data_IF_472755359589
#
_entry.id   IF_472755359589
#
_cell.length_a   1.000
_cell.length_b   1.000
_cell.length_c   1.000
_cell.angle_alpha   90.00
_cell.angle_beta   90.00
_cell.angle_gamma   90.00
#
_symmetry.space_group_name_H-M   'P 1'
#
loop_
_entity.id
_entity.type
_entity.pdbx_description
1 polymer ?
#
# COMPACT_ATOMS: atom_id res chain seq x y z
N UNK A 1 -14.08 -13.27 -2.05
CA UNK A 1 -12.58 -12.57 -1.96
C UNK A 1 -12.15 -11.42 -2.75
N UNK A 2 -13.04 -10.48 -2.60
CA UNK A 2 -12.24 -8.99 -3.52
C UNK A 2 -12.13 -8.26 -3.10
N UNK A 3 -11.30 -7.03 -3.27
CA UNK A 3 -11.00 -5.49 -2.51
C UNK A 3 -12.05 -4.96 -2.65
N UNK A 4 -12.08 -4.28 -1.17
CA UNK A 4 -13.56 -3.59 -1.55
C UNK A 4 -13.99 -2.20 -2.80
N UNK A 5 -12.30 -1.73 -2.98
CA UNK A 5 -12.36 -1.28 -4.66
C UNK A 5 -13.28 -1.77 -5.78
N UNK A 6 -12.83 -3.04 -5.70
CA UNK A 6 -13.24 -3.87 -6.80
C UNK A 6 -14.63 -4.37 -6.78
N UNK A 7 -15.54 -4.63 -5.71
CA UNK A 7 -16.87 -5.22 -6.01
C UNK A 7 -17.75 -4.37 -6.44
N UNK A 8 -18.48 -5.34 -7.34
CA UNK A 8 -19.06 -4.31 -8.40
C UNK A 8 -20.34 -3.24 -7.70
N UNK A 9 -20.88 -3.94 -6.71
CA UNK A 9 -21.75 -3.35 -5.56
C UNK A 9 -21.53 -1.74 -5.36
N UNK A 10 -20.32 -1.62 -5.64
CA UNK A 10 -19.66 -0.37 -5.09
C UNK A 10 -19.69 0.61 -6.25
N UNK A 11 -20.10 0.22 -7.16
CA UNK A 11 -20.40 1.15 -8.61
C UNK A 11 -21.40 0.88 -9.18
N UNK A 12 -21.45 -0.08 -10.04
CA UNK A 12 -22.72 -0.38 -10.77
C UNK A 12 -23.48 -1.55 -10.49
N UNK A 13 -24.52 -2.19 -9.62
CA UNK A 13 -24.49 -2.99 -9.27
C UNK A 13 -24.84 -4.15 -10.22
N UNK A 14 -25.66 -3.68 -10.75
CA UNK A 14 -25.76 -5.08 -12.03
C UNK A 14 -25.27 -4.52 -13.69
N UNK A 15 -24.20 -3.96 -13.39
CA UNK A 15 -23.55 -3.25 -14.77
C UNK A 15 -22.22 -3.34 -14.85
N UNK A 16 -21.77 -3.70 -13.57
CA UNK A 16 -19.80 -2.99 -13.41
C UNK A 16 -19.54 -4.98 -13.70
N UNK A 17 -18.63 -5.02 -14.63
CA UNK A 17 -18.10 -6.72 -14.50
C UNK A 17 -17.15 -7.03 -13.35
N UNK A 18 -17.76 -8.31 -12.77
CA UNK A 18 -16.50 -8.92 -11.63
C UNK A 18 -14.88 -8.87 -12.33
N UNK A 19 -15.12 -9.54 -13.41
CA UNK A 19 -13.83 -10.21 -13.92
C UNK A 19 -13.58 -9.51 -15.57
N UNK A 20 -12.10 -10.04 -15.41
CA UNK A 20 -11.24 -9.69 -16.74
C UNK A 20 -11.14 -10.85 -17.67
N UNK A 21 -11.32 -11.39 -18.55
CA UNK A 21 -10.85 -12.22 -19.92
C UNK A 21 -9.09 -11.81 -20.07
N UNK A 22 -9.05 -10.71 -20.35
CA UNK A 22 -7.67 -9.68 -20.99
C UNK A 22 -8.00 -8.60 -20.65
N UNK A 23 -6.49 -7.69 -20.95
CA UNK A 23 -6.37 -6.36 -20.39
C UNK A 23 -4.90 -6.15 -21.73
N UNK A 24 -4.96 -4.94 -22.22
CA UNK A 24 -4.04 -4.35 -23.03
C UNK A 24 -4.17 -3.05 -23.33
N UNK A 25 -2.88 -2.27 -23.31
CA UNK A 25 -3.13 -0.93 -23.37
C UNK A 25 -3.40 -0.31 -22.60
N UNK A 26 -4.82 0.20 -22.81
CA UNK A 26 -5.80 1.19 -22.15
C UNK A 26 -7.04 0.60 -22.03
N UNK A 27 -6.99 -1.14 -22.48
CA UNK A 27 -8.57 -1.26 -22.68
C UNK A 27 -8.33 -2.91 -21.68
N UNK A 28 -9.92 -3.23 -21.30
CA UNK A 28 -10.03 -4.16 -20.80
C UNK A 28 -11.22 -5.02 -21.40
N UNK A 29 -11.68 -6.15 -21.68
CA UNK A 29 -12.57 -6.96 -21.80
C UNK A 29 -12.76 -7.88 -20.85
N UNK A 30 -14.08 -7.98 -20.21
CA UNK A 30 -14.72 -9.28 -19.62
C UNK A 30 -15.05 -10.24 -19.64
N UNK A 31 -15.62 -11.18 -18.93
CA UNK A 31 -15.98 -12.55 -19.36
C UNK A 31 -16.91 -13.10 -20.95
N UNK A 32 -17.24 -11.58 -21.26
CA UNK A 32 -18.67 -11.86 -22.53
C UNK A 32 -18.02 -11.47 -23.18
N UNK A 33 -16.87 -10.53 -23.12
CA UNK A 33 -15.94 -10.58 -24.24
C UNK A 33 -16.11 -8.60 -24.40
N UNK A 34 -17.14 -8.38 -23.48
CA UNK A 34 -17.29 -6.64 -23.86
C UNK A 34 -15.94 -6.01 -23.36
N UNK A 35 -15.67 -4.56 -24.44
CA UNK A 35 -14.70 -3.93 -24.26
C UNK A 35 -14.95 -3.14 -23.43
N UNK A 36 -13.60 -2.43 -22.54
CA UNK A 36 -14.17 -1.24 -21.73
C UNK A 36 -12.53 -0.55 -22.27
N UNK A 37 -12.81 1.16 -21.66
CA UNK A 37 -11.91 1.70 -21.52
C UNK A 37 -11.37 2.12 -19.90
N UNK A 38 -10.30 1.68 -19.61
CA UNK A 38 -9.74 1.39 -18.23
C UNK A 38 -9.40 3.01 -18.02
N UNK A 39 -10.43 4.20 -17.60
CA UNK A 39 -9.93 5.26 -16.89
C UNK A 39 -9.36 5.36 -15.37
N UNK A 40 -9.80 4.22 -14.77
CA UNK A 40 -9.08 4.39 -13.32
C UNK A 40 -7.36 4.34 -13.08
N UNK A 41 -7.12 3.29 -12.24
CA UNK A 41 -6.13 4.07 -11.56
C UNK A 41 -5.04 2.41 -12.36
N UNK A 42 -5.73 1.57 -13.17
CA UNK A 42 -4.82 0.63 -13.46
C UNK A 42 -4.47 -0.16 -13.27
N UNK A 43 -5.35 -0.60 -11.86
CA UNK A 43 -4.54 -1.87 -11.18
C UNK A 43 -3.98 -1.11 -9.84
N UNK A 44 -4.62 -0.31 -9.42
CA UNK A 44 -3.42 0.53 -8.16
C UNK A 44 -2.22 0.96 -8.85
N UNK A 45 -2.15 1.64 -10.04
CA UNK A 45 -0.72 2.27 -10.34
C UNK A 45 0.65 1.70 -10.87
N UNK A 46 -0.08 0.20 -10.76
CA UNK A 46 1.32 -0.57 -11.23
C UNK A 46 1.32 -1.12 -12.89
N UNK A 47 0.18 -0.81 -13.90
CA UNK A 47 0.26 -0.55 -15.13
C UNK A 47 0.28 0.64 -15.51
N UNK A 48 1.19 1.65 -15.21
CA UNK A 48 1.18 3.28 -15.75
C UNK A 48 1.61 3.17 -16.96
N UNK A 49 2.61 1.91 -17.32
CA UNK A 49 2.87 2.01 -19.01
C UNK A 49 1.72 1.16 -19.86
N UNK A 50 0.65 1.01 -19.58
CA UNK A 50 -0.35 -0.09 -19.79
C UNK A 50 -0.25 -1.19 -19.83
N UNK A 51 -1.51 -2.23 -19.85
CA UNK A 51 -1.59 -3.50 -19.77
C UNK A 51 -0.61 -4.27 -20.96
N UNK A 52 -0.36 -5.34 -20.27
CA UNK A 52 0.70 -5.87 -21.28
C UNK A 52 1.38 -5.25 -21.92
N UNK A 53 2.24 -4.71 -21.57
CA UNK A 53 3.35 -4.02 -21.90
C UNK A 53 4.43 -4.24 -22.62
N UNK A 54 4.94 -4.79 -23.73
CA UNK A 54 5.44 -5.46 -24.88
C UNK A 54 7.22 -6.15 -23.94
N UNK A 55 7.81 -4.66 -23.80
CA UNK A 55 9.21 -4.89 -23.34
C UNK A 55 9.04 -5.26 -22.03
N UNK A 56 8.22 -5.66 -21.13
CA UNK A 56 8.22 -5.54 -19.57
C UNK A 56 8.06 -7.30 -19.79
N UNK A 57 7.22 -7.75 -20.61
CA UNK A 57 6.33 -9.44 -20.40
C UNK A 57 7.32 -9.76 -21.24
N UNK A 58 8.02 -9.25 -22.19
CA UNK A 58 9.82 -10.00 -22.41
C UNK A 58 10.79 -10.08 -21.67
N UNK A 59 10.61 -9.04 -20.99
CA UNK A 59 11.51 -8.95 -19.54
C UNK A 59 11.70 -10.72 -18.40
N UNK A 60 10.18 -10.23 -18.15
CA UNK A 60 9.66 -10.98 -17.30
C UNK A 60 9.52 -12.47 -17.69
N UNK A 61 8.73 -13.30 -19.06
CA UNK A 61 9.53 -14.68 -19.65
C UNK A 61 10.96 -14.86 -19.76
N UNK A 62 11.91 -13.81 -20.15
CA UNK A 62 13.13 -13.94 -20.12
C UNK A 62 13.62 -14.53 -19.11
N UNK A 63 13.07 -14.13 -17.99
CA UNK A 63 13.87 -14.11 -16.69
C UNK A 63 13.15 -15.54 -15.78
N UNK A 64 12.00 -15.97 -16.18
CA UNK A 64 11.54 -16.88 -15.84
C UNK A 64 11.68 -18.03 -16.28
N UNK A 65 12.32 -17.74 -17.76
CA UNK A 65 12.90 -19.70 -17.67
C UNK A 65 14.33 -19.71 -17.18
N UNK A 66 14.93 -18.54 -16.54
CA UNK A 66 15.97 -18.51 -15.58
C UNK A 66 15.65 -19.32 -14.42
N UNK A 67 14.88 -18.81 -13.47
CA UNK A 67 13.87 -19.39 -12.38
C UNK A 67 13.19 -18.20 -11.62
N UNK A 68 11.93 -18.31 -11.16
CA UNK A 68 11.14 -16.91 -10.60
C UNK A 68 12.19 -17.22 -8.98
N UNK A 69 12.71 -18.22 -8.08
CA UNK A 69 13.09 -18.46 -7.06
C UNK A 69 14.25 -19.55 -6.97
N UNK A 70 15.20 -19.00 -6.02
CA UNK A 70 16.62 -20.37 -5.47
C UNK A 70 16.70 -20.02 -4.45
N UNK A 71 17.83 -20.77 -3.98
CA UNK A 71 18.30 -20.56 -2.46
C UNK A 71 19.77 -19.39 -2.80
N UNK A 72 19.76 -19.05 -4.09
CA UNK A 72 20.84 -18.04 -3.92
C UNK A 72 19.90 -16.58 -4.11
N UNK A 73 20.12 -15.67 -3.81
CA UNK A 73 19.94 -14.13 -4.14
C UNK A 73 19.33 -13.78 -5.56
N UNK A 74 18.54 -12.76 -6.06
CA UNK A 74 18.32 -12.57 -7.08
C UNK A 74 19.53 -11.30 -7.40
N UNK A 75 19.98 -11.13 -8.76
CA UNK A 75 20.52 -10.04 -9.12
C UNK A 75 19.56 -9.16 -9.66
N UNK A 76 18.32 -9.27 -9.63
CA UNK A 76 17.32 -7.98 -10.07
C UNK A 76 17.42 -7.56 -9.16
N UNK A 77 16.98 -7.67 -7.91
CA UNK A 77 16.46 -7.44 -6.48
C UNK A 77 18.04 -5.91 -6.67
N UNK A 78 18.49 -6.46 -6.65
CA UNK A 78 20.33 -5.51 -6.44
C UNK A 78 20.36 -4.62 -7.16
N UNK A 79 20.15 -4.61 -8.49
CA UNK A 79 19.82 -3.54 -9.61
C UNK A 79 18.79 -2.30 -9.55
N UNK A 80 17.39 -3.31 -9.01
CA UNK A 80 16.39 -2.54 -8.45
C UNK A 80 16.92 -1.74 -7.46
N UNK A 81 17.37 -2.43 -6.15
CA UNK A 81 17.81 -1.02 -5.21
C UNK A 81 18.89 -0.31 -5.79
N UNK A 82 19.85 -0.38 -6.96
CA UNK A 82 21.04 0.71 -7.26
C UNK A 82 20.11 1.59 -7.76
N UNK A 83 19.04 0.95 -8.71
CA UNK A 83 18.54 2.23 -9.75
C UNK A 83 17.43 2.88 -8.68
N UNK A 84 16.99 2.89 -7.21
CA UNK A 84 16.24 3.04 -6.32
C UNK A 84 16.96 4.66 -5.85
N UNK A 85 18.39 3.88 -5.61
CA UNK A 85 19.31 4.80 -4.94
C UNK A 85 20.07 5.70 -5.64
N UNK A 86 19.66 6.05 -7.00
CA UNK A 86 19.96 6.69 -8.21
C UNK A 86 19.39 7.65 -8.03
N UNK A 87 17.76 7.70 -8.25
CA UNK A 87 16.42 8.38 -8.16
C UNK A 87 16.40 8.80 -6.67
N UNK A 88 17.17 8.11 -5.79
CA UNK A 88 16.91 9.18 -4.58
C UNK A 88 17.66 9.33 -3.67
N UNK A 89 18.90 10.45 -4.24
CA UNK A 89 20.26 10.64 -3.65
C UNK A 89 19.88 10.52 -2.06
N UNK A 90 19.27 11.38 -1.44
CA UNK A 90 19.18 11.29 -0.05
C UNK A 90 19.40 9.40 1.29
N UNK A 91 19.33 8.54 -0.01
CA UNK A 91 18.98 7.35 0.93
C UNK A 91 20.09 6.66 0.61
N UNK A 92 21.01 6.00 1.84
CA UNK A 92 21.81 5.14 1.64
C UNK A 92 22.00 3.54 1.36
N UNK A 93 20.51 3.38 1.67
CA UNK A 93 19.72 1.40 1.92
C UNK A 93 18.28 1.47 1.45
N UNK A 94 17.95 0.41 0.62
CA UNK A 94 16.83 -0.21 0.06
C UNK A 94 15.69 -1.38 0.78
N UNK A 95 14.93 -1.42 1.61
CA UNK A 95 14.15 -2.30 1.74
C UNK A 95 12.93 -2.94 0.84
N UNK A 96 13.40 -3.99 0.33
CA UNK A 96 12.22 -4.27 -0.68
C UNK A 96 11.14 -5.40 -0.13
N UNK A 97 9.55 -4.83 -0.35
CA UNK A 97 8.51 -5.83 0.68
C UNK A 97 7.73 -6.17 -0.75
N UNK A 98 6.40 -6.64 -0.34
CA UNK A 98 5.53 -7.41 -1.68
C UNK A 98 4.32 -6.00 -1.80
N UNK A 99 3.77 -5.59 -0.49
CA UNK A 99 2.55 -4.58 -0.57
C UNK A 99 3.23 -3.45 0.34
N UNK A 100 2.41 -2.44 0.37
CA UNK A 100 2.46 -1.10 0.73
C UNK A 100 2.45 -1.26 2.72
N UNK A 101 1.09 -2.03 2.48
CA UNK A 101 1.09 -2.59 4.31
C UNK A 101 2.35 -3.24 4.72
N UNK A 102 3.21 -4.11 4.13
CA UNK A 102 4.78 -4.69 5.08
C UNK A 102 5.61 -3.60 4.57
N UNK A 103 5.52 -2.74 3.79
CA UNK A 103 6.60 -1.24 3.78
C UNK A 103 6.16 -0.76 4.78
N UNK A 104 5.09 -0.77 5.28
CA UNK A 104 4.87 0.47 6.24
C UNK A 104 4.96 -0.25 7.61
N UNK A 105 4.94 -1.28 7.94
CA UNK A 105 4.89 -2.22 9.32
C UNK A 105 6.55 -2.53 9.46
N UNK A 106 7.67 -2.56 7.98
CA UNK A 106 9.04 -2.52 7.96
C UNK A 106 9.63 -1.14 8.07
N UNK A 107 9.12 -0.15 7.90
CA UNK A 107 9.57 1.37 8.24
C UNK A 107 9.23 1.73 9.64
N UNK A 108 7.95 1.29 10.54
CA UNK A 108 7.47 1.26 11.63
C UNK A 108 8.76 1.07 12.39
N UNK A 109 8.67 -0.51 12.39
CA UNK A 109 9.89 -1.11 12.70
C UNK A 109 11.28 -0.53 13.12
N UNK A 110 11.73 0.04 11.78
CA UNK A 110 13.01 0.69 11.93
C UNK A 110 13.18 1.86 12.72
N UNK A 111 12.03 2.56 12.51
CA UNK A 111 11.28 3.98 13.46
C UNK A 111 11.27 3.93 14.72
N UNK A 112 11.03 2.85 14.98
CA UNK A 112 10.93 2.45 16.65
C UNK A 112 12.26 2.14 17.05
N UNK A 113 12.87 1.16 16.32
CA UNK A 113 14.28 0.57 16.89
C UNK A 113 15.25 1.60 17.08
N UNK A 114 15.04 2.50 15.39
CA UNK A 114 16.29 3.91 15.74
C UNK A 114 15.97 5.07 16.51
N UNK A 115 14.88 5.14 16.81
CA UNK A 115 14.91 6.39 17.89
C UNK A 115 14.23 6.08 19.41
N UNK A 116 14.73 4.58 19.43
CA UNK A 116 14.06 4.01 20.75
C UNK A 116 12.50 4.44 21.26
N UNK A 117 11.73 4.78 20.30
CA UNK A 117 10.42 4.89 20.90
C UNK A 117 9.44 4.41 20.48
N UNK A 118 8.12 3.99 21.24
CA UNK A 118 7.00 3.47 20.65
C UNK A 118 5.96 3.87 19.55
N UNK A 119 5.35 5.05 20.23
CA UNK A 119 4.72 6.39 19.49
C UNK A 119 4.83 6.38 18.05
N UNK A 120 3.37 6.20 17.36
CA UNK A 120 3.95 6.84 16.03
C UNK A 120 2.37 7.51 15.69
N UNK A 121 3.32 9.21 15.06
CA UNK A 121 2.42 9.96 14.44
C UNK A 121 2.13 9.29 12.76
N UNK A 122 1.13 9.75 12.28
CA UNK A 122 0.80 8.84 10.96
C UNK A 122 -0.48 10.37 10.25
N UNK A 123 0.01 10.37 8.94
CA UNK A 123 -0.93 11.40 8.56
C UNK A 123 -1.49 10.47 7.10
N UNK A 124 -2.91 10.30 6.74
CA UNK A 124 -3.20 9.08 5.57
C UNK A 124 -3.50 7.28 5.99
N UNK A 125 -4.06 6.88 4.95
CA UNK A 125 -3.83 5.51 4.93
C UNK A 125 -2.55 4.77 4.54
N UNK A 126 -2.78 3.89 5.68
CA UNK A 126 -1.39 3.17 5.46
C UNK A 126 -1.48 1.46 5.82
N UNK A 127 -2.53 0.86 5.08
CA UNK A 127 -2.84 0.02 4.99
C UNK A 127 -3.39 -1.03 5.48
N UNK A 128 -3.89 -1.67 5.83
CA UNK A 128 -4.96 -3.30 6.81
C UNK A 128 -4.69 -2.95 8.26
N UNK A 129 -2.74 -3.25 8.41
CA UNK A 129 -2.19 -4.02 9.27
C UNK A 129 -2.58 -3.50 10.90
N UNK A 130 -2.20 -4.48 11.69
CA UNK A 130 -2.55 -4.12 13.18
C UNK A 130 -2.15 -3.07 13.75
N UNK A 131 -0.95 -2.62 13.24
CA UNK A 131 -0.38 -1.22 14.32
C UNK A 131 -1.21 0.02 13.41
N UNK A 132 -1.83 0.11 12.46
CA UNK A 132 -2.45 1.02 12.10
C UNK A 132 -3.78 1.13 12.37
N UNK A 133 -4.67 -0.42 12.44
CA UNK A 133 -5.58 -0.34 12.72
C UNK A 133 -6.04 0.00 14.31
N UNK A 134 -4.94 -0.33 14.79
CA UNK A 134 -4.86 -0.19 16.55
C UNK A 134 -5.62 1.55 16.99
N UNK A 135 -5.62 2.38 15.67
CA UNK A 135 -5.90 3.68 15.84
C UNK A 135 -7.85 3.84 16.65
N UNK A 136 -8.42 2.53 15.93
CA UNK A 136 -9.55 2.61 15.79
C UNK A 136 -9.94 2.08 17.77
N UNK A 137 -9.05 1.40 18.31
CA UNK A 137 -8.96 1.05 19.82
C UNK A 137 -9.18 2.56 20.54
N UNK A 138 -9.13 3.60 20.01
CA UNK A 138 -9.17 4.81 20.70
C UNK A 138 -10.09 5.38 21.17
N UNK A 139 -10.83 5.57 22.03
CA UNK A 139 -12.57 6.35 21.78
C UNK A 139 -12.52 7.58 22.63
N UNK A 140 -11.48 8.09 21.79
CA UNK A 140 -11.60 9.82 22.16
C UNK A 140 -11.89 10.25 20.63
N UNK A 141 -12.75 10.18 19.63
CA UNK A 141 -12.64 10.71 18.78
C UNK A 141 -11.74 10.60 17.69
N UNK A 142 -10.79 10.58 18.14
CA UNK A 142 -9.60 10.82 17.01
C UNK A 142 -9.41 9.16 16.44
N UNK A 143 -10.72 8.73 15.54
CA UNK A 143 -9.92 7.80 14.87
C UNK A 143 -9.89 8.07 13.35
N UNK A 144 -9.52 6.71 12.16
CA UNK A 144 -9.39 6.22 11.33
C UNK A 144 -10.76 7.36 10.74
N UNK A 145 -11.75 7.16 11.41
CA UNK A 145 -13.12 7.61 10.61
C UNK A 145 -13.10 9.27 9.93
N UNK A 146 -12.19 9.92 10.60
CA UNK A 146 -12.25 11.53 10.64
C UNK A 146 -11.24 11.67 9.62
N UNK A 147 -9.97 10.87 9.30
CA UNK A 147 -9.01 11.18 8.44
C UNK A 147 -9.24 10.66 6.88
N UNK A 148 -9.71 9.27 6.62
CA UNK A 148 -9.52 8.86 5.31
C UNK A 148 -10.53 7.62 5.43
N UNK A 149 -10.83 6.91 6.09
CA UNK A 149 -11.66 5.45 6.00
C UNK A 149 -12.89 5.30 7.14
N UNK A 150 -14.07 5.56 6.91
CA UNK A 150 -14.70 5.59 7.85
C UNK A 150 -15.40 4.22 7.92
N UNK A 151 -15.67 3.68 8.92
CA UNK A 151 -16.02 2.15 9.49
C UNK A 151 -15.15 1.04 9.55
N UNK A 152 -14.03 1.27 9.75
CA UNK A 152 -13.05 0.16 9.62
C UNK A 152 -12.74 -0.50 11.65
N UNK A 153 -13.57 -1.30 11.60
CA UNK A 153 -13.33 -1.96 12.78
C UNK A 153 -11.54 -2.71 13.23
N UNK A 154 -11.46 -2.07 14.21
CA UNK A 154 -10.39 -2.96 14.68
C UNK A 154 -10.70 -4.61 15.31
N UNK A 155 -11.52 -5.10 14.91
CA UNK A 155 -11.74 -6.32 15.43
C UNK A 155 -10.89 -7.10 15.16
N UNK A 156 -10.10 -8.50 15.89
CA UNK A 156 -8.92 -8.71 15.94
C UNK A 156 -7.63 -8.11 16.27
N UNK A 157 -7.75 -7.09 16.44
CA UNK A 157 -6.60 -6.16 16.60
C UNK A 157 -5.97 -6.17 17.98
N UNK A 158 -4.98 -6.49 18.44
CA UNK A 158 -4.26 -6.67 19.96
C UNK A 158 -4.77 -5.43 20.62
N UNK A 159 -5.56 -5.56 21.74
CA UNK A 159 -5.70 -4.44 22.36
C UNK A 159 -4.27 -3.72 22.94
N UNK A 160 -3.76 -4.42 23.10
CA UNK A 160 -2.27 -3.73 23.38
C UNK A 160 -1.55 -2.97 22.91
N UNK A 161 -1.65 -2.62 21.24
CA UNK A 161 -1.47 -1.94 20.47
C UNK A 161 -2.05 -0.60 20.47
N UNK A 162 -3.16 -0.32 21.79
CA UNK A 162 -3.95 0.91 21.57
C UNK A 162 -2.95 2.14 22.11
N UNK A 163 -3.21 3.35 21.76
CA UNK A 163 -2.72 4.57 22.36
C UNK A 163 -0.57 4.46 21.74
N UNK A 164 -0.14 3.42 20.47
CA UNK A 164 0.95 3.18 19.96
C UNK A 164 1.16 4.00 18.72
N UNK A 165 -0.33 4.60 18.12
CA UNK A 165 -0.30 5.26 16.81
C UNK A 165 -1.77 6.37 16.96
N UNK A 166 -0.98 7.59 16.32
CA UNK A 166 -1.67 9.10 16.55
C UNK A 166 -1.76 9.79 15.53
N UNK A 167 -3.07 9.65 14.92
CA UNK A 167 -2.98 10.21 12.93
C UNK A 167 -3.36 11.93 13.46
N UNK A 168 -2.72 12.65 12.80
CA UNK A 168 -3.19 13.59 12.52
C UNK A 168 -3.43 14.29 11.16
N UNK A 169 -4.05 15.60 10.91
CA UNK A 169 -4.71 15.88 9.92
C UNK A 169 -3.34 16.31 8.91
N UNK A 170 -3.76 16.04 7.54
CA UNK A 170 -2.61 16.46 6.45
C UNK A 170 -2.85 18.25 6.37
N UNK A 171 -1.43 18.53 5.99
CA UNK A 171 -1.36 20.00 6.12
C UNK A 171 -1.78 20.91 7.41
N UNK A 172 -1.72 19.95 8.47
CA UNK A 172 -1.69 20.85 9.91
C UNK A 172 -0.44 20.70 10.34
N UNK A 173 0.07 21.33 10.36
CA UNK A 173 1.60 20.97 10.79
C UNK A 173 1.65 21.63 12.80
N UNK A 174 0.40 22.20 13.08
CA UNK A 174 0.53 22.58 14.32
C UNK A 174 -0.15 21.50 15.37
N UNK A 175 -1.20 20.48 15.01
CA UNK A 175 -1.61 19.28 15.08
C UNK A 175 -0.45 18.00 16.01
N UNK A 176 0.29 18.46 14.15
CA UNK A 176 1.56 17.05 14.11
C UNK A 176 2.12 17.53 15.31
N UNK A 177 2.97 19.17 15.91
CA UNK A 177 3.31 19.37 17.30
C UNK A 177 3.28 19.01 17.68
N UNK A 178 2.20 18.98 18.39
CA UNK A 178 1.33 19.19 19.59
C UNK A 178 1.29 17.32 20.05
N UNK A 179 1.06 16.49 19.03
CA UNK A 179 1.21 15.41 19.19
C UNK A 179 2.53 14.83 19.32
N UNK A 180 3.26 15.27 18.50
CA UNK A 180 4.79 15.00 18.73
C UNK A 180 5.37 15.24 20.41
N UNK A 181 5.01 16.34 20.65
CA UNK A 181 5.42 16.59 22.50
C UNK A 181 4.61 16.14 23.22
N UNK A 182 3.46 15.91 22.89
CA UNK A 182 2.45 15.00 23.99
C UNK A 182 2.62 14.01 24.13
N UNK A 183 2.93 13.28 23.16
CA UNK A 183 3.00 11.70 23.27
C UNK A 183 4.45 11.18 22.89
N UNK A 184 5.39 11.97 23.13
CA UNK A 184 6.92 11.35 22.83
C UNK A 184 7.45 10.97 21.79
N UNK A 185 6.73 11.30 20.24
CA UNK A 185 7.06 10.97 19.33
C UNK A 185 8.55 11.14 18.59
#
# INVERSE_FOLDING_TARGET
NMFLSKRPEMHLPNNWPSYYSKASGCHIWDMDDIKYVDASIMGIGTNSLGYCNKEVDKAVINNLKKSNLSTFNCPEEVKLAEKLLEINPWADMVRLARTGGEANAISIRIARAASNRENIAICGYHGWHDWYLSVNHNNSGEDLSTHLLPGLKPDGVPKLLKNSVFPFTYNNYEELCQIVDKYNI
#
